data_IF_987964302359
#
_entry.id   IF_987964302359
#
_cell.length_a   1.000
_cell.length_b   1.000
_cell.length_c   1.000
_cell.angle_alpha   90.00
_cell.angle_beta   90.00
_cell.angle_gamma   90.00
#
_symmetry.space_group_name_H-M   'P 1'
#
loop_
_entity.id
_entity.type
_entity.pdbx_description
1 polymer ?
#
# COMPACT_ATOMS: atom_id res chain seq x y z
N UNK A 1 24.11 -15.14 11.28
CA UNK A 1 23.43 -14.74 10.01
C UNK A 1 22.16 -15.92 9.88
N UNK A 2 22.01 -16.83 10.78
CA UNK A 2 21.00 -17.97 10.74
C UNK A 2 19.78 -17.71 11.15
N UNK A 3 20.01 -16.89 12.64
CA UNK A 3 18.92 -16.71 13.78
C UNK A 3 18.33 -15.81 13.16
N UNK A 4 18.63 -14.52 12.44
CA UNK A 4 17.76 -13.62 12.08
C UNK A 4 16.58 -13.83 11.26
N UNK A 5 16.89 -14.91 10.06
CA UNK A 5 16.79 -15.43 9.01
C UNK A 5 15.32 -16.90 9.32
N UNK A 6 15.67 -17.18 10.29
CA UNK A 6 14.94 -18.60 10.83
C UNK A 6 13.91 -17.38 12.05
N UNK A 7 13.95 -16.98 12.87
CA UNK A 7 13.23 -15.61 13.68
C UNK A 7 12.28 -15.01 12.64
N UNK A 8 12.73 -14.17 11.16
CA UNK A 8 11.96 -13.96 10.37
C UNK A 8 10.81 -14.60 9.91
N UNK A 9 11.83 -16.20 9.14
CA UNK A 9 10.70 -16.84 9.05
C UNK A 9 9.61 -17.48 9.91
N UNK A 10 9.91 -17.74 11.33
CA UNK A 10 9.01 -18.15 12.10
C UNK A 10 8.16 -16.96 12.29
N UNK A 11 8.30 -15.53 12.54
CA UNK A 11 7.60 -14.30 12.41
C UNK A 11 6.52 -15.12 11.35
N UNK A 12 7.03 -14.80 9.97
CA UNK A 12 5.86 -14.88 8.64
C UNK A 12 5.01 -16.23 8.67
N UNK A 13 5.51 -17.15 9.14
CA UNK A 13 4.62 -18.40 9.46
C UNK A 13 3.38 -18.34 10.62
N UNK A 14 3.89 -17.66 11.52
CA UNK A 14 2.86 -17.09 12.90
C UNK A 14 1.97 -16.65 11.79
N UNK A 15 1.99 -15.48 11.61
CA UNK A 15 1.47 -14.17 10.27
C UNK A 15 0.57 -14.97 9.38
N UNK A 16 1.28 -16.04 8.92
CA UNK A 16 0.34 -16.50 8.21
C UNK A 16 -0.87 -17.65 8.85
N UNK A 17 -0.50 -18.68 9.80
CA UNK A 17 -1.49 -19.14 10.47
C UNK A 17 -2.50 -17.99 10.95
N UNK A 18 -2.06 -17.16 11.56
CA UNK A 18 -3.16 -16.27 12.31
C UNK A 18 -4.25 -15.80 11.48
N UNK A 19 -3.50 -14.83 9.84
CA UNK A 19 -4.01 -14.65 9.46
C UNK A 19 -5.19 -15.69 8.41
N UNK A 20 -4.90 -17.01 8.34
CA UNK A 20 -5.72 -17.98 7.34
C UNK A 20 -6.62 -18.09 8.78
N UNK A 21 -6.73 -18.64 10.17
CA UNK A 21 -7.40 -18.41 11.13
C UNK A 21 -8.42 -17.32 11.23
N UNK A 22 -8.21 -16.21 11.23
CA UNK A 22 -9.03 -14.86 10.67
C UNK A 22 -9.67 -14.89 9.44
N UNK A 23 -9.59 -15.62 8.05
CA UNK A 23 -10.52 -15.78 7.17
C UNK A 23 -11.55 -16.58 7.08
N UNK A 24 -11.32 -17.94 8.22
CA UNK A 24 -12.51 -18.94 8.57
C UNK A 24 -13.39 -17.85 9.97
N UNK A 25 -13.62 -16.54 9.74
CA UNK A 25 -14.31 -16.36 11.13
C UNK A 25 -15.56 -15.47 10.47
N UNK A 26 -15.90 -15.51 9.29
CA UNK A 26 -16.61 -14.37 8.40
C UNK A 26 -16.90 -13.11 8.99
N UNK A 27 -15.90 -12.48 9.29
CA UNK A 27 -16.06 -10.82 10.37
C UNK A 27 -16.48 -10.17 8.94
N UNK A 28 -16.35 -8.73 9.34
CA UNK A 28 -16.78 -7.92 8.66
C UNK A 28 -15.72 -6.97 8.41
N UNK A 29 -15.80 -6.60 7.01
CA UNK A 29 -14.89 -5.98 5.90
C UNK A 29 -13.65 -5.53 7.13
N UNK A 30 -14.22 -4.18 7.83
CA UNK A 30 -13.15 -3.50 8.45
C UNK A 30 -12.54 -4.19 9.53
N UNK A 31 -12.32 -5.27 9.90
CA UNK A 31 -11.95 -6.31 10.58
C UNK A 31 -10.70 -6.98 9.83
N UNK A 32 -11.29 -6.83 8.30
CA UNK A 32 -9.71 -7.17 7.34
C UNK A 32 -8.87 -6.01 7.49
N UNK A 33 -9.61 -5.54 7.12
CA UNK A 33 -8.64 -4.17 6.50
C UNK A 33 -7.94 -3.78 7.60
N UNK A 34 -8.43 -3.37 9.32
CA UNK A 34 -7.77 -2.99 10.41
C UNK A 34 -6.53 -4.42 10.35
N UNK A 35 -6.48 -5.54 10.07
CA UNK A 35 -5.73 -6.76 10.42
C UNK A 35 -4.30 -6.03 9.19
N UNK A 36 -5.27 -6.39 7.99
CA UNK A 36 -4.09 -5.42 7.49
C UNK A 36 -3.42 -4.71 7.16
N UNK A 37 -3.65 -3.21 7.76
CA UNK A 37 -2.81 -2.03 8.49
C UNK A 37 -2.06 -2.35 9.54
N UNK A 38 -2.24 -3.25 10.02
CA UNK A 38 -1.57 -3.66 11.52
C UNK A 38 -0.63 -4.89 10.53
N UNK A 39 -0.77 -5.38 9.80
CA UNK A 39 -0.10 -6.50 9.69
C UNK A 39 0.52 -6.38 7.54
N UNK A 40 1.27 -4.98 8.02
CA UNK A 40 1.19 -4.58 6.27
C UNK A 40 2.29 -5.60 5.37
N UNK A 41 2.51 -6.58 5.66
CA UNK A 41 3.30 -7.96 4.92
C UNK A 41 2.10 -8.26 4.12
N UNK A 42 0.61 -8.48 4.69
CA UNK A 42 -0.30 -9.31 3.52
C UNK A 42 -0.95 -8.02 2.89
N UNK A 43 -0.56 -7.09 3.02
CA UNK A 43 -1.26 -5.91 1.37
C UNK A 43 -0.66 -6.45 0.42
N UNK A 44 -1.40 -6.45 -0.40
CA UNK A 44 -1.13 -6.68 -2.04
C UNK A 44 0.38 -5.79 -2.48
N UNK A 45 1.07 -6.78 -3.27
CA UNK A 45 2.23 -6.24 -3.99
C UNK A 45 2.28 -6.08 -5.78
N UNK A 46 0.79 -6.80 -5.99
CA UNK A 46 0.98 -6.19 -7.38
C UNK A 46 1.63 -5.02 -8.00
N UNK A 47 2.07 -5.33 -9.22
CA UNK A 47 2.57 -3.98 -9.67
C UNK A 47 3.64 -3.29 -9.35
N UNK A 48 4.38 -4.13 -8.31
CA UNK A 48 5.65 -3.44 -7.52
C UNK A 48 6.79 -3.28 -8.62
N UNK A 49 7.01 -2.01 -9.18
CA UNK A 49 8.17 -2.51 -9.77
C UNK A 49 9.86 -1.80 -9.08
N UNK A 50 10.65 -2.13 -9.71
CA UNK A 50 12.09 -2.60 -9.69
C UNK A 50 12.54 -1.47 -8.12
N UNK A 51 12.03 -0.28 -7.75
CA UNK A 51 12.45 0.23 -6.57
C UNK A 51 11.39 0.69 -5.57
N UNK A 52 10.29 -0.65 -6.06
CA UNK A 52 9.60 -1.39 -4.66
C UNK A 52 8.69 -0.04 -4.46
N UNK A 53 8.23 0.02 -3.46
CA UNK A 53 6.86 0.91 -2.94
C UNK A 53 7.71 2.56 -2.36
N UNK A 54 7.29 3.47 -2.89
CA UNK A 54 7.73 4.57 -2.32
C UNK A 54 7.49 5.05 -1.46
N UNK A 55 8.90 4.90 -1.16
CA UNK A 55 9.66 5.24 0.50
C UNK A 55 8.76 4.70 1.44
N UNK A 56 8.06 3.21 0.69
CA UNK A 56 7.76 2.34 1.79
C UNK A 56 6.49 2.58 2.36
N UNK A 57 5.45 3.48 1.86
CA UNK A 57 4.57 4.00 2.42
C UNK A 57 3.30 3.37 1.65
N UNK A 58 2.31 2.70 2.04
CA UNK A 58 0.65 2.50 1.59
C UNK A 58 -0.20 3.69 2.23
N UNK A 59 -0.61 4.57 1.56
CA UNK A 59 -1.74 5.52 1.68
C UNK A 59 -2.85 4.46 2.50
N UNK A 60 -3.60 4.68 3.65
CA UNK A 60 -5.12 3.78 3.80
C UNK A 60 -6.48 4.97 3.20
N UNK A 61 -7.31 4.11 2.75
CA UNK A 61 -8.48 4.66 2.75
C UNK A 61 -7.92 5.91 2.09
N UNK A 62 -7.54 6.23 0.83
CA UNK A 62 -7.01 7.92 0.51
C UNK A 62 -8.37 8.12 -0.51
N UNK A 63 -8.97 9.11 -0.84
CA UNK A 63 -10.10 9.69 -1.65
C UNK A 63 -9.24 10.38 -2.62
N UNK A 64 -9.90 10.04 -3.77
CA UNK A 64 -9.49 10.80 -5.33
C UNK A 64 -10.91 11.24 -5.87
N UNK A 65 -11.04 12.44 -6.36
CA UNK A 65 -12.10 12.97 -7.10
C UNK A 65 -12.92 13.38 -5.65
N UNK A 66 -14.06 13.69 -6.65
CA UNK A 66 -15.37 13.60 -5.19
C UNK A 66 -16.22 12.73 -4.38
N UNK A 67 -15.93 11.03 -5.07
CA UNK A 67 -16.46 10.23 -5.26
C UNK A 67 -16.31 9.15 -4.56
N UNK A 68 -14.47 8.52 -4.77
CA UNK A 68 -14.08 7.60 -5.06
C UNK A 68 -13.08 7.20 -3.75
N UNK A 69 -12.80 6.28 -2.93
CA UNK A 69 -12.15 5.99 -2.23
C UNK A 69 -11.29 4.58 -2.24
N UNK A 70 -10.32 4.53 -2.36
CA UNK A 70 -9.70 3.06 -2.48
C UNK A 70 -9.24 2.72 -1.35
N UNK A 71 -9.58 0.99 -0.78
CA UNK A 71 -8.96 0.77 0.98
C UNK A 71 -7.49 1.01 0.72
N UNK A 72 -6.54 0.89 0.35
CA UNK A 72 -5.16 1.26 -0.23
C UNK A 72 -4.95 1.17 -1.45
N UNK A 73 -3.89 2.26 -1.51
CA UNK A 73 -3.00 2.69 -2.52
C UNK A 73 -1.54 3.06 -2.03
N UNK A 74 -0.87 2.68 -3.33
CA UNK A 74 0.95 3.19 -3.33
C UNK A 74 0.96 3.26 -4.42
N UNK A 75 2.09 3.95 -4.71
CA UNK A 75 3.71 4.00 -6.03
C UNK A 75 4.34 2.97 -5.71
N UNK A 76 4.55 3.11 -7.20
CA UNK A 76 5.94 2.13 -7.30
C UNK A 76 6.41 2.80 -8.33
N UNK A 77 7.97 2.56 -8.52
CA UNK A 77 8.20 3.57 -9.84
C UNK A 77 9.25 2.81 -10.26
N UNK A 78 9.96 2.74 -11.48
CA UNK A 78 11.02 2.58 -11.99
C UNK A 78 11.45 3.81 -12.72
N UNK A 79 12.75 3.89 -13.11
CA UNK A 79 13.52 5.14 -13.89
C UNK A 79 12.81 5.61 -14.83
N UNK A 80 11.59 5.12 -15.24
CA UNK A 80 10.77 6.02 -16.74
C UNK A 80 9.41 6.26 -16.50
N UNK A 81 8.77 5.53 -15.86
CA UNK A 81 7.37 5.49 -15.59
C UNK A 81 6.79 5.20 -13.39
N UNK A 82 5.99 5.67 -13.46
CA UNK A 82 4.95 5.12 -12.09
C UNK A 82 3.93 4.23 -12.34
N UNK A 83 4.05 3.34 -11.41
CA UNK A 83 2.81 2.65 -11.14
C UNK A 83 2.01 3.07 -10.20
N UNK A 84 0.78 3.86 -10.25
CA UNK A 84 -0.30 3.91 -9.38
C UNK A 84 -1.19 3.09 -9.21
N UNK A 85 -1.07 1.68 -7.92
CA UNK A 85 -1.64 1.24 -7.92
C UNK A 85 -2.63 1.61 -6.71
N UNK A 86 -3.89 0.94 -7.11
CA UNK A 86 -5.17 0.92 -6.25
C UNK A 86 -5.40 -0.18 -5.47
N UNK A 87 -6.12 -0.38 -5.02
CA UNK A 87 -6.75 -1.62 -4.30
C UNK A 87 -7.96 -1.65 -3.43
N UNK A 88 -8.98 -2.24 -3.75
CA UNK A 88 -9.63 -2.81 -3.40
C UNK A 88 -10.03 -4.31 -2.49
N UNK A 89 -10.50 -4.02 -1.10
CA UNK A 89 -10.37 -5.52 -0.94
C UNK A 89 -12.15 -5.34 -0.17
N UNK A 90 -12.80 -6.75 -0.68
CA UNK A 90 -13.57 -6.93 0.27
C UNK A 90 -13.92 -7.96 0.97
N UNK A 91 -14.61 -8.92 1.37
CA UNK A 91 -15.02 -9.70 2.82
C UNK A 91 -14.34 -10.99 2.18
N UNK A 92 -13.66 -12.26 2.98
CA UNK A 92 -13.73 -13.48 2.48
C UNK A 92 -14.79 -14.21 1.96
N UNK A 93 -15.65 -13.85 2.74
CA UNK A 93 -17.12 -14.83 2.68
C UNK A 93 -17.99 -14.71 1.58
N UNK A 94 -17.32 -13.10 0.70
CA UNK A 94 -17.95 -12.49 -0.61
C UNK A 94 -17.37 -14.19 -1.50
N UNK A 95 -18.86 -14.11 -2.66
CA UNK A 95 -19.23 -14.74 -3.21
C UNK A 95 -18.77 -14.88 -4.43
N UNK A 96 -17.62 -15.52 -5.40
CA UNK A 96 -17.47 -15.11 -6.47
C UNK A 96 -18.90 -15.42 -7.33
N UNK A 97 -19.12 -16.38 -7.77
CA UNK A 97 -20.36 -17.02 -8.51
C UNK A 97 -21.70 -17.25 -7.25
N UNK A 98 -22.31 -17.26 -8.07
CA UNK A 98 -23.83 -17.98 -7.84
C UNK A 98 -24.12 -19.01 -7.24
N UNK A 99 -24.62 -19.62 -6.29
CA UNK A 99 -24.72 -20.92 -6.06
C UNK A 99 -26.00 -21.77 -7.03
N UNK A 100 -25.02 -23.38 -7.16
CA UNK A 100 -25.61 -23.80 -8.33
C UNK A 100 -24.76 -23.55 -9.84
N UNK A 101 -24.66 -22.43 -10.06
CA UNK A 101 -24.13 -22.29 -11.57
C UNK A 101 -22.40 -22.07 -11.11
N UNK A 102 -22.01 -21.11 -13.07
CA UNK A 102 -21.10 -20.65 -13.02
C UNK A 102 -21.26 -19.37 -13.30
N UNK A 103 -22.05 -18.57 -13.32
CA UNK A 103 -22.33 -17.14 -13.48
C UNK A 103 -22.22 -16.46 -12.31
N UNK A 104 -21.53 -15.63 -12.41
CA UNK A 104 -20.67 -14.44 -11.53
C UNK A 104 -21.79 -13.57 -10.58
N UNK A 105 -21.20 -14.08 -9.51
CA UNK A 105 -22.53 -13.20 -8.33
C UNK A 105 -22.58 -11.74 -8.68
N UNK A 106 -23.85 -11.27 -8.15
CA UNK A 106 -24.28 -9.69 -8.26
C UNK A 106 -22.96 -8.87 -7.47
N UNK A 107 -22.90 -9.12 -6.57
CA UNK A 107 -21.86 -8.61 -5.33
C UNK A 107 -20.06 -8.75 -6.14
N UNK A 108 -19.76 -9.52 -6.78
CA UNK A 108 -18.54 -9.59 -7.77
C UNK A 108 -18.90 -9.04 -8.96
N UNK A 109 -19.78 -8.63 -9.53
CA UNK A 109 -19.83 -7.79 -10.57
C UNK A 109 -19.62 -6.08 -10.20
N UNK A 110 -20.38 -5.97 -8.84
CA UNK A 110 -20.70 -4.85 -8.38
C UNK A 110 -19.20 -4.38 -8.12
N UNK A 111 -17.78 -5.03 -6.99
CA UNK A 111 -16.72 -4.54 -6.84
C UNK A 111 -16.36 -4.34 -8.11
N UNK A 112 -16.21 -5.12 -9.29
CA UNK A 112 -15.84 -4.82 -10.69
C UNK A 112 -15.91 -3.42 -11.55
N UNK A 113 -17.24 -3.12 -11.41
CA UNK A 113 -17.88 -2.19 -11.85
C UNK A 113 -17.01 -0.87 -10.85
N UNK A 114 -16.80 -0.96 -9.37
CA UNK A 114 -16.32 0.02 -8.84
C UNK A 114 -14.67 0.27 -9.25
N UNK A 115 -13.95 -0.47 -10.38
CA UNK A 115 -12.60 -0.86 -10.59
C UNK A 115 -12.86 -0.05 -11.58
N UNK A 116 -13.47 -0.29 -12.57
CA UNK A 116 -14.36 0.08 -14.03
C UNK A 116 -14.53 1.96 -13.51
N UNK A 117 -15.10 2.25 -12.60
CA UNK A 117 -15.73 3.55 -12.31
C UNK A 117 -14.54 4.53 -12.01
N UNK A 118 -13.20 3.45 -11.17
CA UNK A 118 -12.33 4.46 -10.81
C UNK A 118 -11.84 4.53 -12.10
N UNK A 119 -11.68 3.64 -13.51
CA UNK A 119 -10.70 3.61 -14.56
C UNK A 119 -10.96 4.85 -14.98
N UNK A 120 -12.93 5.00 -15.12
CA UNK A 120 -13.30 6.02 -16.23
C UNK A 120 -12.88 7.15 -15.69
N UNK A 121 -12.80 7.64 -14.00
CA UNK A 121 -12.60 8.69 -13.59
C UNK A 121 -11.05 8.97 -13.83
N UNK A 122 -9.85 8.25 -14.15
CA UNK A 122 -8.80 8.59 -14.33
C UNK A 122 -8.36 8.83 -15.42
N UNK A 123 -9.25 8.54 -16.59
CA UNK A 123 -9.03 8.37 -17.87
C UNK A 123 -9.42 9.79 -18.20
N UNK A 124 -10.67 10.71 -17.58
CA UNK A 124 -11.40 12.02 -18.03
C UNK A 124 -9.95 12.85 -17.38
N UNK A 125 -8.88 13.35 -18.06
CA UNK A 125 -8.37 14.47 -17.61
C UNK A 125 -8.38 14.58 -16.12
N UNK A 126 -8.28 14.11 -15.27
CA UNK A 126 -8.17 14.35 -13.79
C UNK A 126 -6.56 13.77 -13.54
N UNK A 127 -5.86 13.71 -14.19
CA UNK A 127 -4.41 13.23 -13.94
C UNK A 127 -3.45 14.45 -13.31
N UNK A 128 -3.81 16.01 -13.85
CA UNK A 128 -3.39 17.40 -12.57
C UNK A 128 -3.59 17.14 -11.30
N UNK A 129 -4.88 16.89 -11.15
CA UNK A 129 -5.72 16.56 -9.87
C UNK A 129 -5.12 15.39 -8.79
N UNK A 130 -5.37 14.64 -9.32
CA UNK A 130 -4.73 13.47 -8.88
C UNK A 130 -2.84 13.33 -8.22
N UNK A 131 -2.11 14.02 -9.80
CA UNK A 131 -0.45 14.29 -9.29
C UNK A 131 -0.85 15.13 -8.29
N UNK A 132 -1.24 16.28 -7.74
CA UNK A 132 -1.16 17.00 -6.77
C UNK A 132 -1.70 16.20 -5.85
N UNK A 133 -2.72 15.46 -5.81
CA UNK A 133 -2.94 14.95 -4.42
C UNK A 133 -2.05 13.93 -3.92
N UNK A 134 -0.78 13.06 -4.30
CA UNK A 134 0.32 12.12 -4.55
C UNK A 134 1.46 12.89 -4.20
N UNK A 135 1.64 14.24 -4.69
CA UNK A 135 2.54 14.35 -5.40
C UNK A 135 4.28 14.41 -4.53
N UNK A 136 3.59 14.38 -2.96
CA UNK A 136 4.83 13.88 -1.44
C UNK A 136 5.46 12.96 -1.84
N UNK A 137 4.84 11.52 -2.41
CA UNK A 137 5.39 10.67 -2.79
C UNK A 137 5.49 10.33 -4.01
N UNK A 138 5.90 11.67 -5.39
CA UNK A 138 6.27 11.52 -6.06
C UNK A 138 7.81 11.95 -6.93
N UNK A 139 8.47 11.99 -5.42
CA UNK A 139 10.17 12.34 -5.54
C UNK A 139 10.83 11.28 -5.64
N UNK A 140 12.44 11.49 -6.76
CA UNK A 140 12.51 12.25 -7.08
C UNK A 140 11.80 12.64 -8.86
N UNK A 141 11.22 11.71 -9.20
CA UNK A 141 10.81 11.22 -10.66
C UNK A 141 9.51 12.10 -10.62
N UNK A 142 9.14 13.08 -10.09
CA UNK A 142 7.78 13.73 -10.01
C UNK A 142 7.28 13.85 -11.61
N UNK A 143 7.87 13.89 -12.38
CA UNK A 143 7.65 14.34 -13.98
C UNK A 143 7.34 13.28 -15.11
N UNK A 144 7.83 12.02 -14.29
CA UNK A 144 7.62 10.77 -15.25
C UNK A 144 6.09 10.56 -14.95
N UNK A 145 5.78 9.71 -16.40
CA UNK A 145 4.47 9.49 -16.60
C UNK A 145 3.83 8.13 -15.37
N UNK A 146 2.17 8.44 -15.45
CA UNK A 146 1.89 7.26 -14.52
C UNK A 146 0.98 6.50 -14.98
N UNK A 147 1.10 5.29 -14.72
CA UNK A 147 0.09 4.21 -14.96
C UNK A 147 -0.20 3.52 -13.98
N UNK A 148 -1.92 3.76 -14.03
CA UNK A 148 -2.72 3.25 -13.50
C UNK A 148 -3.32 1.80 -13.08
N UNK A 149 -3.01 1.24 -12.18
CA UNK A 149 -3.05 -0.22 -11.81
C UNK A 149 -3.76 -0.22 -10.94
N UNK A 150 -4.58 -1.72 -11.01
CA UNK A 150 -6.10 -1.85 -10.04
C UNK A 150 -5.97 -3.35 -9.51
N UNK A 151 -5.79 -3.47 -7.99
CA UNK A 151 -5.74 -4.80 -7.54
C UNK A 151 -7.46 -4.96 -6.61
N UNK A 152 -8.54 -6.30 -7.12
CA UNK A 152 -8.95 -6.71 -6.37
C UNK A 152 -8.71 -7.48 -5.58
N UNK A 153 -8.99 -7.49 -4.23
CA UNK A 153 -8.50 -8.34 -3.41
C UNK A 153 -10.34 -9.35 -2.52
N UNK A 154 -10.57 -10.47 -3.22
CA UNK A 154 -12.48 -11.01 -3.35
C UNK A 154 -12.35 -12.31 -2.71
N UNK A 155 -13.21 -12.61 -1.79
CA UNK A 155 -13.42 -13.71 -1.57
C UNK A 155 -12.38 -14.83 -1.39
N UNK A 156 -12.90 -16.37 -1.01
CA UNK A 156 -11.80 -17.73 -0.95
C UNK A 156 -11.66 -17.98 -2.28
N UNK A 157 -10.23 -18.46 -2.29
CA UNK A 157 -9.93 -19.40 -4.05
C UNK A 157 -10.93 -21.02 -3.86
N UNK A 158 -11.48 -21.41 -2.66
CA UNK A 158 -12.04 -22.78 -2.52
C UNK A 158 -13.66 -22.10 -3.45
N UNK A 159 -13.81 -21.16 -3.82
CA UNK A 159 -14.93 -20.53 -4.94
C UNK A 159 -14.75 -20.97 -6.43
N UNK A 160 -13.81 -21.35 -6.70
CA UNK A 160 -12.86 -21.89 -8.17
C UNK A 160 -12.02 -22.73 -8.18
N UNK A 161 -11.61 -22.99 -7.26
CA UNK A 161 -10.22 -24.45 -7.08
C UNK A 161 -10.60 -25.64 -7.68
N UNK A 162 -10.05 -26.25 -7.88
CA UNK A 162 -10.74 -27.55 -8.66
C UNK A 162 -12.33 -27.42 -9.89
N UNK A 163 -12.44 -26.20 -10.44
CA UNK A 163 -13.43 -26.02 -11.20
C UNK A 163 -12.68 -25.41 -12.35
N UNK A 164 -12.25 -26.15 -13.81
CA UNK A 164 -11.65 -25.21 -14.63
C UNK A 164 -12.54 -24.36 -15.41
N UNK A 165 -13.75 -24.41 -15.04
CA UNK A 165 -14.72 -23.22 -16.38
C UNK A 165 -14.72 -21.40 -15.21
N UNK A 166 -14.78 -22.20 -13.40
CA UNK A 166 -14.72 -21.17 -12.37
C UNK A 166 -13.62 -20.27 -12.96
N UNK A 167 -12.46 -20.70 -13.02
CA UNK A 167 -10.93 -20.41 -12.86
C UNK A 167 -10.65 -19.63 -14.07
N UNK A 168 -11.45 -20.63 -15.18
CA UNK A 168 -10.48 -19.74 -16.57
C UNK A 168 -11.68 -18.60 -16.70
N UNK A 169 -12.92 -18.50 -16.06
CA UNK A 169 -14.00 -16.91 -15.92
C UNK A 169 -13.17 -15.97 -15.15
N UNK A 170 -12.17 -16.38 -13.95
CA UNK A 170 -12.30 -15.71 -13.03
C UNK A 170 -10.44 -14.82 -13.86
N UNK A 171 -9.60 -16.33 -14.70
CA UNK A 171 -8.41 -15.98 -15.47
C UNK A 171 -8.96 -14.63 -16.86
N UNK A 172 -9.81 -14.66 -17.31
CA UNK A 172 -10.10 -14.23 -18.38
C UNK A 172 -10.22 -12.39 -18.24
N UNK A 173 -10.46 -12.28 -17.22
CA UNK A 173 -11.36 -10.76 -16.30
C UNK A 173 -9.48 -10.03 -15.81
N UNK A 174 -8.41 -11.08 -15.86
CA UNK A 174 -6.96 -10.64 -15.44
C UNK A 174 -6.49 -10.49 -16.63
N UNK A 175 -7.03 -10.80 -17.88
CA UNK A 175 -6.18 -10.38 -18.65
C UNK A 175 -6.17 -9.26 -19.39
N UNK A 176 -6.60 -8.54 -18.76
CA UNK A 176 -6.81 -7.41 -19.30
C UNK A 176 -5.61 -6.57 -18.38
N UNK A 177 -5.05 -5.40 -19.47
CA UNK A 177 -3.80 -4.83 -18.78
C UNK A 177 -4.18 -3.91 -17.76
N UNK A 178 -3.59 -3.83 -16.55
CA UNK A 178 -3.53 -3.19 -15.52
C UNK A 178 -4.34 -3.50 -14.47
N UNK A 179 -5.64 -4.43 -14.26
CA UNK A 179 -6.30 -5.05 -13.20
C UNK A 179 -5.53 -6.37 -12.68
N UNK A 180 -5.44 -7.13 -11.54
CA UNK A 180 -5.21 -8.40 -10.93
C UNK A 180 -6.43 -8.43 -9.65
N UNK A 181 -7.24 -9.55 -10.30
CA UNK A 181 -8.39 -9.96 -9.22
C UNK A 181 -7.19 -11.42 -8.20
N UNK A 182 -7.16 -11.69 -7.18
CA UNK A 182 -6.95 -12.53 -6.15
C UNK A 182 -7.43 -12.49 -4.89
N UNK A 183 -7.85 -13.76 -4.95
CA UNK A 183 -8.35 -14.05 -3.07
C UNK A 183 -7.79 -14.01 -1.90
N UNK A 184 -8.07 -13.65 -0.85
CA UNK A 184 -7.76 -13.91 0.35
C UNK A 184 -6.50 -14.55 0.60
N UNK A 185 -6.97 -15.85 0.59
CA UNK A 185 -5.62 -17.15 0.38
C UNK A 185 -3.73 -16.23 -0.44
N UNK A 186 -4.36 -15.92 -1.24
CA UNK A 186 -3.35 -15.18 -2.09
C UNK A 186 -2.44 -14.01 -1.42
N UNK A 187 -2.99 -13.54 -0.61
CA UNK A 187 -1.80 -13.14 0.64
C UNK A 187 -1.18 -13.43 0.95
N UNK A 188 -1.82 -14.64 1.66
CA UNK A 188 -0.70 -14.98 2.77
C UNK A 188 0.47 -16.12 1.58
N UNK A 189 0.26 -16.47 0.76
CA UNK A 189 1.13 -16.95 -0.04
C UNK A 189 2.05 -16.37 -0.57
N UNK A 190 1.90 -14.96 -0.84
CA UNK A 190 2.72 -13.88 -0.57
C UNK A 190 3.88 -13.41 -0.53
N UNK A 191 3.85 -13.41 1.48
CA UNK A 191 3.87 -13.08 2.61
C UNK A 191 5.77 -12.75 2.36
N UNK A 192 6.75 -14.22 1.79
CA UNK A 192 8.03 -14.52 1.82
C UNK A 192 8.65 -13.02 1.08
N UNK A 193 8.11 -12.25 -0.10
CA UNK A 193 8.89 -11.65 -0.98
C UNK A 193 8.70 -10.20 -0.21
N UNK A 194 7.89 -9.90 1.00
CA UNK A 194 7.32 -8.63 1.45
C UNK A 194 7.75 -8.38 2.33
N UNK A 195 8.62 -7.04 2.36
CA UNK A 195 8.63 -6.10 3.64
C UNK A 195 8.22 -5.28 3.81
N UNK A 196 8.44 -5.18 5.30
CA UNK A 196 6.54 -4.13 6.32
C UNK A 196 7.18 -2.84 5.10
N UNK A 197 5.98 -2.02 5.09
CA UNK A 197 5.61 -0.93 4.88
C UNK A 197 5.34 0.23 6.11
N UNK A 198 4.83 1.30 6.08
CA UNK A 198 4.33 2.15 6.71
C UNK A 198 2.87 2.28 6.38
N UNK A 199 1.79 2.42 7.14
CA UNK A 199 1.04 3.03 6.98
C UNK A 199 1.12 4.59 7.00
N UNK A 200 -0.22 5.13 5.70
CA UNK A 200 0.01 6.36 5.60
C UNK A 200 -1.58 7.10 5.62
N UNK A 201 -1.55 8.29 6.24
CA UNK A 201 -3.12 8.69 6.67
C UNK A 201 -2.81 10.11 5.46
N UNK A 202 -3.71 10.28 4.50
CA UNK A 202 -3.46 11.56 3.57
C UNK A 202 -4.14 12.40 4.12
N UNK A 203 -3.80 13.96 4.39
CA UNK A 203 -4.19 15.26 5.01
C UNK A 203 -4.26 15.94 3.84
N UNK A 204 -5.06 17.04 3.84
CA UNK A 204 -4.35 18.26 2.82
C UNK A 204 -3.38 18.79 2.44
N UNK A 205 -2.73 18.90 3.79
CA UNK A 205 -1.11 19.59 3.44
C UNK A 205 -0.01 18.28 3.47
N UNK A 206 -0.34 17.22 3.94
CA UNK A 206 0.98 16.54 4.83
C UNK A 206 0.28 14.91 4.77
N UNK A 207 1.11 13.96 4.69
CA UNK A 207 0.56 12.76 5.26
C UNK A 207 1.10 12.03 6.24
N UNK A 208 0.48 11.69 7.29
CA UNK A 208 0.65 11.22 8.57
C UNK A 208 0.98 9.75 8.32
N UNK A 209 2.80 9.66 8.43
CA UNK A 209 3.03 8.12 8.71
C UNK A 209 2.86 7.84 10.26
N UNK A 210 2.36 6.56 10.18
CA UNK A 210 1.58 5.64 11.28
C UNK A 210 2.61 4.47 11.79
N UNK A 211 3.36 4.66 12.81
CA UNK A 211 4.47 3.63 13.53
C UNK A 211 5.29 4.85 14.15
N UNK A 212 6.46 4.12 14.70
CA UNK A 212 7.20 4.59 15.62
C UNK A 212 8.88 4.63 14.64
N UNK A 213 8.77 4.33 13.22
CA UNK A 213 9.75 4.76 12.43
C UNK A 213 9.30 5.15 10.68
N UNK A 214 9.78 5.85 10.23
CA UNK A 214 10.27 5.71 8.99
C UNK A 214 10.78 5.07 8.26
N UNK A 215 10.50 4.08 7.82
CA UNK A 215 10.87 2.55 6.97
C UNK A 215 11.93 3.18 6.01
N UNK A 216 11.77 3.79 5.52
CA UNK A 216 12.53 4.04 3.77
C UNK A 216 13.57 5.75 4.35
N UNK A 217 13.81 5.39 5.37
CA UNK A 217 14.82 7.00 6.08
C UNK A 217 15.40 7.28 4.53
N UNK A 218 16.06 6.48 3.78
CA UNK A 218 16.63 6.95 2.26
C UNK A 218 16.56 7.86 1.64
N UNK A 219 14.78 8.18 1.91
CA UNK A 219 13.64 8.81 1.19
C UNK A 219 13.91 10.05 1.67
N UNK A 220 14.58 10.63 3.02
CA UNK A 220 14.81 11.53 3.66
C UNK A 220 15.78 12.74 2.64
N UNK A 221 16.70 12.09 1.89
CA UNK A 221 17.23 13.07 0.57
C UNK A 221 16.10 13.97 -0.14
N UNK A 222 15.04 13.44 -0.49
CA UNK A 222 14.13 13.86 -1.60
C UNK A 222 13.19 14.55 -0.99
N UNK A 223 12.54 13.92 0.23
CA UNK A 223 11.39 14.20 0.65
C UNK A 223 11.14 15.68 0.53
N UNK A 224 10.10 16.45 0.97
CA UNK A 224 9.73 17.58 1.78
C UNK A 224 9.24 17.66 2.95
N UNK A 225 9.88 17.91 3.78
CA UNK A 225 9.69 17.74 5.27
C UNK A 225 8.35 18.15 5.76
N UNK A 226 7.62 18.97 5.58
CA UNK A 226 6.51 19.65 5.95
C UNK A 226 5.23 18.75 5.32
N UNK A 227 5.42 18.21 4.39
CA UNK A 227 4.57 17.36 3.43
C UNK A 227 4.46 16.05 4.07
N UNK A 228 5.18 15.83 5.37
CA UNK A 228 4.89 14.59 6.54
C UNK A 228 4.98 14.95 7.74
N UNK A 229 3.65 14.11 8.51
CA UNK A 229 3.76 13.62 9.85
C UNK A 229 4.50 12.64 10.66
N UNK A 230 5.43 13.08 11.54
CA UNK A 230 5.84 11.83 11.88
C UNK A 230 5.17 11.60 13.71
N UNK A 231 5.90 10.16 13.82
CA UNK A 231 5.44 10.12 15.91
C UNK A 231 6.77 10.65 16.32
N UNK A 232 6.88 10.84 17.58
CA UNK A 232 8.20 11.71 18.09
C UNK A 232 8.94 10.74 18.14
N UNK A 233 8.18 9.39 18.64
CA UNK A 233 9.54 8.13 18.65
C UNK A 233 10.29 8.31 16.78
N UNK A 234 9.53 8.33 15.68
CA UNK A 234 9.82 7.66 14.67
C UNK A 234 10.90 9.28 14.18
N UNK A 235 10.57 10.22 14.88
CA UNK A 235 11.51 11.80 14.78
C UNK A 235 13.14 11.19 15.23
N UNK A 236 12.62 11.23 16.72
CA UNK A 236 13.86 11.07 17.66
C UNK A 236 14.81 9.48 16.92
N UNK A 237 14.63 8.36 16.12
CA UNK A 237 15.33 7.45 15.49
C UNK A 237 15.77 8.19 14.21
N UNK A 238 15.00 9.12 13.58
CA UNK A 238 15.52 9.67 12.32
C UNK A 238 17.02 10.76 12.85
N UNK A 239 16.65 11.47 14.06
CA UNK A 239 17.92 12.10 14.54
C UNK A 239 19.17 11.42 14.96
N UNK A 240 18.95 10.49 15.69
CA UNK A 240 19.90 9.67 15.71
C UNK A 240 20.51 8.65 15.19
N UNK A 241 20.08 8.91 13.24
CA UNK A 241 20.88 8.10 12.39
C UNK A 241 22.02 8.27 12.62
N UNK A 242 23.19 8.12 12.62
CA UNK A 242 24.22 8.65 12.37
C UNK A 242 24.94 8.04 11.12
N UNK A 243 24.74 9.39 10.17
CA UNK A 243 24.84 9.14 8.65
C UNK A 243 26.86 8.42 8.40
N UNK A 244 27.07 7.53 8.93
CA UNK A 244 28.35 6.78 9.63
C UNK A 244 27.77 5.21 9.22
N UNK A 245 26.86 4.75 9.00
CA UNK A 245 26.63 3.34 8.56
C UNK A 245 27.73 3.18 7.12
N UNK A 246 27.72 1.68 6.75
CA UNK A 246 28.38 1.45 5.79
C UNK A 246 27.45 1.96 4.85
N UNK A 247 26.31 2.14 4.14
CA UNK A 247 25.59 2.79 3.72
C UNK A 247 25.25 3.63 3.40
N UNK A 248 25.73 4.54 2.70
CA UNK A 248 25.82 5.87 2.70
C UNK A 248 25.32 6.90 3.22
N UNK A 249 25.81 7.84 3.94
CA UNK A 249 25.40 9.41 4.19
C UNK A 249 24.48 10.11 3.86
N UNK A 250 23.06 9.85 3.78
CA UNK A 250 21.93 10.26 2.80
C UNK A 250 22.25 12.05 3.11
N UNK A 251 22.64 12.83 1.97
CA UNK A 251 23.15 14.30 2.22
C UNK A 251 21.79 15.32 1.34
N UNK A 252 21.38 16.09 1.48
CA UNK A 252 20.86 16.97 0.56
C UNK A 252 21.27 18.28 0.56
N UNK A 253 20.93 19.09 -0.33
CA UNK A 253 21.47 20.53 -0.82
C UNK A 253 20.38 21.60 0.07
N UNK A 254 20.68 22.22 1.11
CA UNK A 254 20.08 23.20 1.29
C UNK A 254 20.32 24.37 1.69
N UNK A 255 19.93 25.96 0.70
CA UNK A 255 20.65 27.18 0.70
C UNK A 255 21.94 26.87 0.26
N UNK A 256 22.43 25.55 -0.88
CA UNK A 256 23.81 25.97 -1.55
C UNK A 256 24.08 24.98 -0.51
N UNK A 257 23.95 24.33 0.52
CA UNK A 257 25.01 24.01 1.31
C UNK A 257 24.83 22.35 1.69
N UNK A 258 25.60 21.60 1.66
CA UNK A 258 25.67 19.79 1.92
C UNK A 258 24.75 20.14 3.61
N UNK A 259 23.90 19.00 3.82
CA UNK A 259 22.95 18.86 5.16
C UNK A 259 23.02 17.30 5.07
N UNK A 260 23.20 16.83 6.92
CA UNK A 260 22.97 15.82 7.02
C UNK A 260 21.23 15.57 6.67
N UNK A 261 20.97 14.80 5.75
CA UNK A 261 19.29 14.66 5.38
C UNK A 261 18.15 13.97 6.43
N UNK A 262 18.86 13.07 7.20
CA UNK A 262 17.74 12.90 8.02
C UNK A 262 17.73 13.87 9.51
N UNK A 263 18.45 14.53 9.19
CA UNK A 263 18.81 15.59 10.76
C UNK A 263 17.71 16.33 10.09
N UNK A 264 17.93 16.76 9.05
CA UNK A 264 16.81 18.23 8.59
C UNK A 264 15.85 18.20 8.53
N UNK A 265 15.43 16.31 7.69
CA UNK A 265 14.15 16.23 7.81
C UNK A 265 13.27 16.04 9.67
N UNK A 266 14.10 15.22 10.14
CA UNK A 266 13.45 15.06 11.53
C UNK A 266 13.49 16.65 12.38
N UNK A 267 14.45 17.44 12.28
CA UNK A 267 13.97 19.20 12.58
C UNK A 267 13.22 19.89 12.00
N UNK A 268 12.84 19.39 10.61
CA UNK A 268 11.45 19.91 9.95
C UNK A 268 10.58 19.43 9.74
N UNK A 269 10.23 18.22 9.64
CA UNK A 269 9.19 17.32 9.73
C UNK A 269 7.73 18.04 11.08
N UNK A 270 6.54 17.89 10.14
CA UNK A 270 5.35 17.66 11.63
C UNK A 270 5.64 16.63 12.35
N UNK A 271 5.20 17.02 13.84
CA UNK A 271 5.61 15.51 14.85
C UNK A 271 3.94 15.94 15.09
N UNK A 272 4.39 14.45 15.62
CA UNK A 272 2.43 14.12 16.23
C UNK A 272 2.84 13.39 17.63
N UNK A 273 2.36 13.60 18.87
CA UNK A 273 2.56 13.00 19.88
C UNK A 273 2.33 11.67 20.08
N UNK A 274 3.37 10.79 20.55
CA UNK A 274 2.95 8.90 21.12
C UNK A 274 1.77 8.45 20.87
N UNK A 275 1.11 9.37 22.08
CA UNK A 275 0.08 9.50 22.87
C UNK A 275 -0.89 9.63 21.79
N UNK A 276 -1.24 10.60 20.77
CA UNK A 276 -2.28 10.97 20.09
C UNK A 276 -2.74 10.16 19.31
N UNK A 277 -4.05 9.83 19.53
CA UNK A 277 -4.73 8.59 18.90
C UNK A 277 -4.71 9.07 17.50
N UNK A 278 -4.23 7.69 16.51
CA UNK A 278 -4.69 7.91 15.01
C UNK A 278 -6.29 8.05 14.99
N UNK A 279 -6.71 8.77 14.38
CA UNK A 279 -8.24 9.46 14.35
C UNK A 279 -8.27 8.82 12.91
N UNK A 280 -9.18 7.63 12.41
CA UNK A 280 -10.07 7.50 11.34
C UNK A 280 -10.99 8.88 11.41
N UNK A 281 -10.47 10.19 10.11
CA UNK A 281 -11.57 10.52 9.48
C UNK A 281 -12.42 9.52 8.64
N UNK A 282 -13.93 9.65 8.93
CA UNK A 282 -14.94 8.65 8.15
C UNK A 282 -15.55 8.63 6.98
#
# INVERSE_FOLDING_TARGET
MTDARDALKAEMEMLRTNYLALLDKEEKEQVYQKYLEENTRLIPRDFVQNHGVSFDIVLRKPAFGADYKSDFFFLSKSTVLWHAVHIEIEKPASKYFKDSTNEFHPDFLHAQQQINDWRAWLDRSNEGAFRSAVSALMVPLATNPIEHKYVLVYGRRSEYDGNDIRRSKVAALVKSSGIKIQSFDSLAEGLAGKSPVNIGIRKNEYIDVIGDEFLKSEGCAWIEPTQFRLSQSAKDKLMNMDGGGPYMKSVRTVGGKSVDSYKYVGENVRVRSDKEPVIDEA
#
